data_IF_721798294180
#
_entry.id   IF_721798294180
#
_cell.length_a   1.000
_cell.length_b   1.000
_cell.length_c   1.000
_cell.angle_alpha   90.00
_cell.angle_beta   90.00
_cell.angle_gamma   90.00
#
_symmetry.space_group_name_H-M   'P 1'
#
loop_
_entity.id
_entity.type
_entity.pdbx_description
1 polymer ?
#
# COMPACT_ATOMS: atom_id res chain seq x y z
N UNK A 1 -77.05 30.89 36.68
CA UNK A 1 -76.04 32.26 36.84
C UNK A 1 -74.59 32.21 37.09
N UNK A 2 -73.56 32.01 36.13
CA UNK A 2 -72.35 31.47 37.30
C UNK A 2 -71.63 30.69 36.37
N UNK A 3 -70.51 31.66 34.68
CA UNK A 3 -69.77 30.93 34.35
C UNK A 3 -68.40 31.23 34.77
N UNK A 4 -67.59 30.20 34.93
CA UNK A 4 -65.70 30.71 35.36
C UNK A 4 -65.47 29.76 34.07
N UNK A 5 -64.69 30.51 34.09
CA UNK A 5 -63.84 30.47 32.43
C UNK A 5 -62.15 30.63 33.25
N UNK A 6 -62.04 29.29 33.11
CA UNK A 6 -60.81 28.53 32.98
C UNK A 6 -59.47 29.16 32.13
N UNK A 7 -59.07 30.10 32.39
CA UNK A 7 -57.89 30.54 31.23
C UNK A 7 -56.36 28.93 31.33
N UNK A 8 -56.30 28.11 30.75
CA UNK A 8 -55.61 27.36 30.41
C UNK A 8 -54.36 28.03 29.57
N UNK A 9 -53.02 28.46 30.05
CA UNK A 9 -51.59 29.46 29.40
C UNK A 9 -50.88 27.74 29.23
N UNK A 10 -51.09 27.52 27.78
CA UNK A 10 -50.10 26.41 27.26
C UNK A 10 -48.28 27.13 27.25
N UNK A 11 -47.57 26.88 28.04
CA UNK A 11 -46.37 27.51 27.58
C UNK A 11 -45.63 26.14 26.52
N UNK A 12 -45.80 26.44 24.82
CA UNK A 12 -45.09 26.08 24.09
C UNK A 12 -43.25 26.10 24.69
N UNK A 13 -42.45 25.49 24.77
CA UNK A 13 -41.13 25.29 24.85
C UNK A 13 -40.51 24.56 23.58
N UNK A 14 -40.08 25.62 22.86
CA UNK A 14 -39.48 25.30 21.45
C UNK A 14 -37.79 24.72 21.95
N UNK A 15 -37.58 23.72 21.77
CA UNK A 15 -36.28 22.78 21.53
C UNK A 15 -35.57 23.68 20.70
N UNK A 16 -34.34 24.45 20.58
CA UNK A 16 -33.73 24.88 20.08
C UNK A 16 -32.64 23.41 19.66
N UNK A 17 -33.04 22.15 18.79
CA UNK A 17 -31.39 21.41 17.65
C UNK A 17 -30.75 22.52 17.25
N UNK A 18 -29.05 22.77 17.96
CA UNK A 18 -28.48 22.86 17.63
C UNK A 18 -27.46 21.35 16.62
N UNK A 19 -27.69 21.97 15.01
CA UNK A 19 -26.88 20.41 14.70
C UNK A 19 -25.47 21.10 14.81
N UNK A 20 -24.70 20.06 15.16
CA UNK A 20 -23.34 20.44 15.30
C UNK A 20 -22.48 19.93 13.57
N UNK A 21 -22.36 21.11 13.25
CA UNK A 21 -21.27 21.09 12.43
C UNK A 21 -20.78 20.04 12.00
N UNK A 22 -20.46 18.97 10.52
CA UNK A 22 -19.51 18.14 10.76
C UNK A 22 -17.96 18.97 10.94
N UNK A 23 -17.20 18.49 12.06
CA UNK A 23 -15.58 18.41 12.31
C UNK A 23 -15.36 17.92 10.79
N UNK A 24 -14.71 19.00 10.09
CA UNK A 24 -13.73 18.45 8.87
C UNK A 24 -12.71 17.51 9.34
N UNK A 25 -12.48 15.96 8.78
CA UNK A 25 -11.02 15.28 9.35
C UNK A 25 -10.08 16.18 8.75
N UNK A 26 -9.35 16.24 9.41
CA UNK A 26 -7.62 16.99 8.88
C UNK A 26 -6.74 16.24 8.04
N UNK A 27 -6.77 16.49 6.85
CA UNK A 27 -6.09 16.30 5.47
C UNK A 27 -4.84 14.91 6.23
N UNK A 28 -4.45 13.71 5.00
CA UNK A 28 -3.92 12.81 5.85
C UNK A 28 -2.04 13.04 5.40
N UNK A 29 -1.52 13.20 6.20
CA UNK A 29 -0.01 13.33 6.16
C UNK A 29 0.18 11.76 5.28
N UNK A 30 1.36 12.10 4.52
CA UNK A 30 2.15 11.35 3.42
C UNK A 30 3.57 11.47 4.07
N UNK A 31 3.97 10.28 3.88
CA UNK A 31 5.28 9.82 4.61
C UNK A 31 6.30 9.70 3.24
N UNK A 32 7.23 10.52 3.65
CA UNK A 32 8.55 10.30 2.62
C UNK A 32 9.61 9.69 3.29
N UNK A 33 10.92 9.20 2.46
CA UNK A 33 11.79 8.78 2.76
C UNK A 33 13.02 9.16 1.61
N UNK A 34 14.34 9.14 1.75
CA UNK A 34 15.37 9.88 1.59
C UNK A 34 15.58 8.53 0.80
N UNK A 35 16.23 9.51 -0.17
CA UNK A 35 16.55 8.97 -1.38
C UNK A 35 18.16 8.69 -1.93
N UNK A 36 18.81 8.82 -0.72
CA UNK A 36 20.35 9.39 -0.95
C UNK A 36 21.41 8.93 -0.32
N UNK A 37 22.27 8.42 -0.76
CA UNK A 37 23.92 8.57 0.01
C UNK A 37 24.71 9.59 0.40
N UNK A 38 24.46 10.56 0.00
CA UNK A 38 24.80 11.88 0.40
C UNK A 38 24.00 13.41 0.51
N UNK A 39 24.04 13.33 1.77
CA UNK A 39 22.20 14.07 2.14
C UNK A 39 23.07 15.57 3.42
N UNK A 40 24.39 15.53 3.64
CA UNK A 40 24.62 16.16 4.71
C UNK A 40 26.15 16.74 4.60
N UNK A 41 26.15 17.99 4.48
CA UNK A 41 27.30 18.76 4.14
C UNK A 41 27.74 20.06 5.72
N UNK A 42 29.22 19.59 6.16
CA UNK A 42 29.16 20.64 6.94
C UNK A 42 30.59 21.49 6.27
N UNK A 43 31.23 22.67 6.20
CA UNK A 43 32.69 23.15 5.74
C UNK A 43 32.40 24.39 5.18
N UNK A 44 33.40 25.18 4.54
CA UNK A 44 33.05 26.08 3.76
C UNK A 44 33.12 26.35 2.17
N UNK A 45 31.90 26.92 2.09
CA UNK A 45 31.34 27.36 0.76
C UNK A 45 32.09 28.34 0.00
N UNK A 46 31.20 28.57 -1.20
CA UNK A 46 32.54 29.49 -1.77
C UNK A 46 34.14 29.84 -1.70
N UNK A 47 33.89 30.91 -1.20
CA UNK A 47 35.34 31.82 -1.11
C UNK A 47 36.09 31.99 -0.19
N UNK A 48 35.79 30.72 0.25
CA UNK A 48 36.14 30.63 2.26
C UNK A 48 36.78 29.71 2.49
N UNK A 49 37.23 29.29 1.26
CA UNK A 49 38.60 27.63 0.80
C UNK A 49 38.67 26.65 1.95
N UNK A 50 37.72 26.18 3.28
CA UNK A 50 38.23 25.40 3.99
C UNK A 50 37.53 24.13 3.70
N UNK A 51 38.19 22.95 3.74
CA UNK A 51 37.06 21.29 3.39
C UNK A 51 35.88 21.42 3.87
N UNK A 52 35.24 20.38 3.17
CA UNK A 52 34.07 20.25 3.43
C UNK A 52 33.54 18.84 3.65
N UNK A 53 33.20 18.65 5.17
CA UNK A 53 32.76 17.25 5.58
C UNK A 53 31.23 17.07 4.90
N UNK A 54 31.60 15.42 4.32
CA UNK A 54 30.21 15.06 3.55
C UNK A 54 30.02 13.78 4.03
N UNK A 55 28.51 13.29 4.18
CA UNK A 55 28.12 12.10 4.54
C UNK A 55 26.75 11.71 4.13
N UNK A 56 26.37 10.28 4.07
CA UNK A 56 24.63 10.08 3.44
C UNK A 56 23.84 10.08 4.49
N UNK A 57 22.55 10.71 4.31
CA UNK A 57 21.67 10.64 5.41
C UNK A 57 20.77 9.94 4.84
N UNK A 58 19.98 9.20 6.04
CA UNK A 58 18.93 8.19 6.00
C UNK A 58 17.60 8.98 6.69
N UNK A 59 16.52 8.34 6.59
CA UNK A 59 15.21 8.27 7.90
C UNK A 59 13.97 9.08 6.84
N UNK A 60 13.51 9.57 7.27
CA UNK A 60 11.60 9.67 6.90
C UNK A 60 11.17 11.09 7.51
N UNK A 61 9.98 12.00 6.95
CA UNK A 61 9.50 12.66 7.45
C UNK A 61 7.92 12.61 6.94
N UNK A 62 6.83 13.59 7.59
CA UNK A 62 5.63 13.76 7.16
C UNK A 62 5.35 14.71 6.36
N UNK A 63 4.35 14.68 5.27
CA UNK A 63 3.65 15.54 4.32
C UNK A 63 2.52 15.96 4.68
N UNK A 64 1.93 17.14 5.29
CA UNK A 64 0.21 17.28 5.44
C UNK A 64 0.06 18.08 4.17
N UNK A 65 -1.21 18.46 3.57
CA UNK A 65 -1.43 19.13 2.78
C UNK A 65 -1.90 20.57 4.20
N UNK A 66 -1.75 21.75 4.02
CA UNK A 66 -1.74 22.64 4.20
C UNK A 66 -2.82 23.68 3.79
N UNK A 67 -3.51 24.64 4.62
CA UNK A 67 -4.51 25.87 3.60
C UNK A 67 -3.35 26.79 2.39
N UNK A 68 -3.53 26.03 1.39
CA UNK A 68 -2.62 26.72 0.03
C UNK A 68 -2.82 28.62 0.11
N UNK A 69 -1.57 29.42 -0.24
CA UNK A 69 -1.27 30.19 -1.07
C UNK A 69 -2.54 30.83 -2.07
N UNK A 70 -2.75 31.87 -2.13
CA UNK A 70 -3.16 32.01 -4.15
C UNK A 70 -1.76 32.16 -4.86
N UNK A 71 -0.68 31.90 -4.54
CA UNK A 71 0.49 31.44 -5.60
C UNK A 71 1.24 30.11 -5.16
N UNK A 72 0.76 29.53 -4.36
CA UNK A 72 1.65 28.04 -4.04
C UNK A 72 0.44 27.52 -2.83
N UNK A 73 0.82 25.96 -3.75
CA UNK A 73 0.38 24.70 -2.94
C UNK A 73 1.59 24.97 -1.19
N UNK A 74 0.67 24.53 -0.22
CA UNK A 74 1.58 24.26 1.04
C UNK A 74 1.45 23.30 2.06
N UNK A 75 2.80 22.93 2.20
CA UNK A 75 2.60 21.64 3.21
C UNK A 75 3.09 22.03 4.30
N UNK A 76 2.75 21.04 5.59
CA UNK A 76 3.59 21.04 6.57
C UNK A 76 4.21 19.71 6.61
N UNK A 77 5.74 19.98 6.48
CA UNK A 77 6.83 18.75 7.19
C UNK A 77 6.79 18.75 8.49
N UNK A 78 6.84 17.56 8.76
CA UNK A 78 6.21 17.09 10.09
C UNK A 78 7.25 15.87 10.60
N UNK A 79 7.48 15.53 11.84
CA UNK A 79 8.34 13.91 12.26
C UNK A 79 9.36 14.40 11.22
N UNK A 80 10.25 14.85 11.21
CA UNK A 80 11.55 14.68 10.63
C UNK A 80 12.46 13.34 11.70
N UNK A 81 12.74 12.72 11.02
CA UNK A 81 13.69 11.64 12.30
C UNK A 81 14.71 11.19 10.22
N UNK A 82 15.67 11.86 10.53
CA UNK A 82 16.68 11.59 10.14
C UNK A 82 18.28 10.86 10.62
N UNK A 83 19.29 9.95 9.78
CA UNK A 83 20.17 9.51 10.77
C UNK A 83 21.48 9.90 9.66
N UNK A 84 22.63 10.53 10.02
CA UNK A 84 23.73 10.38 9.69
C UNK A 84 24.67 9.59 9.86
N UNK A 85 24.58 8.18 9.61
CA UNK A 85 25.56 7.03 10.92
C UNK A 85 26.62 7.20 10.35
N UNK A 86 27.73 7.68 9.38
CA UNK A 86 28.96 7.30 9.52
C UNK A 86 29.45 8.59 10.43
N UNK A 87 28.63 9.56 10.80
CA UNK A 87 28.88 10.52 11.95
C UNK A 87 28.03 10.49 13.05
N UNK A 88 27.38 9.75 13.53
CA UNK A 88 26.48 9.43 14.68
C UNK A 88 25.72 10.11 15.03
N UNK A 89 25.12 11.27 13.90
CA UNK A 89 24.07 12.46 13.89
C UNK A 89 22.85 11.70 13.75
N UNK A 90 21.88 12.73 14.51
CA UNK A 90 20.49 12.11 14.82
C UNK A 90 20.02 13.67 14.59
N UNK A 91 18.88 13.26 13.50
CA UNK A 91 18.60 15.04 13.12
C UNK A 91 17.07 15.09 13.03
N UNK A 92 16.25 16.08 14.12
CA UNK A 92 14.72 15.51 13.79
C UNK A 92 14.31 17.17 13.89
N UNK A 93 13.11 17.05 13.32
CA UNK A 93 12.25 18.76 13.41
C UNK A 93 11.08 18.41 12.54
N UNK A 94 10.72 19.86 12.06
CA UNK A 94 9.39 20.37 11.22
C UNK A 94 10.15 20.95 10.51
N UNK A 95 8.63 22.12 9.59
CA UNK A 95 8.68 22.86 8.09
C UNK A 95 7.38 23.23 7.54
N UNK A 96 8.10 24.13 6.55
CA UNK A 96 7.21 23.98 5.63
C UNK A 96 7.65 23.47 4.19
N UNK A 97 6.77 23.12 3.33
CA UNK A 97 7.08 23.00 1.84
C UNK A 97 5.85 23.87 0.97
N UNK A 98 6.78 24.66 0.29
CA UNK A 98 5.60 25.49 -0.71
C UNK A 98 6.10 25.31 -2.32
N UNK A 99 4.91 24.89 -3.04
CA UNK A 99 5.66 24.12 -4.57
C UNK A 99 4.11 25.37 -5.30
N UNK A 100 4.96 26.14 -6.48
CA UNK A 100 4.09 26.73 -7.36
C UNK A 100 3.47 25.59 -8.32
N UNK A 101 2.29 25.67 -9.11
CA UNK A 101 2.33 24.82 -10.47
C UNK A 101 2.69 25.17 -12.12
N UNK A 102 3.54 24.44 -12.67
CA UNK A 102 3.04 24.90 -14.12
C UNK A 102 4.77 24.82 -14.49
N UNK A 103 5.13 25.58 -15.82
CA UNK A 103 5.85 25.13 -16.78
C UNK A 103 7.55 25.84 -16.03
N UNK A 104 7.38 26.75 -15.16
CA UNK A 104 8.48 27.44 -14.03
C UNK A 104 7.85 27.25 -12.74
N UNK A 105 7.15 25.64 -12.69
CA UNK A 105 7.02 25.63 -11.35
C UNK A 105 8.16 25.60 -10.23
N UNK A 106 8.33 26.37 -9.10
CA UNK A 106 9.35 26.76 -7.92
C UNK A 106 8.88 26.44 -6.75
N UNK A 107 9.41 25.72 -6.04
CA UNK A 107 9.65 25.30 -4.33
C UNK A 107 10.42 25.69 -3.59
N UNK A 108 9.92 26.03 -2.33
CA UNK A 108 10.72 26.51 -1.59
C UNK A 108 10.73 25.33 -0.27
N UNK A 109 11.79 24.58 0.43
CA UNK A 109 11.52 24.01 1.23
C UNK A 109 12.16 24.75 2.78
N UNK A 110 11.83 24.56 3.83
CA UNK A 110 12.03 25.57 4.94
C UNK A 110 11.92 24.75 6.49
N UNK A 111 12.94 24.46 7.18
CA UNK A 111 12.86 23.66 8.25
C UNK A 111 13.46 24.24 9.19
N UNK A 112 13.01 24.24 10.08
CA UNK A 112 13.50 23.57 11.97
C UNK A 112 13.78 22.64 11.93
N UNK A 113 15.27 22.50 12.51
CA UNK A 113 15.78 21.08 12.26
C UNK A 113 17.22 21.25 13.16
N UNK A 114 16.96 20.35 14.98
CA UNK A 114 17.37 19.84 16.06
C UNK A 114 18.36 18.85 15.63
N UNK A 115 19.86 18.84 16.17
CA UNK A 115 20.69 17.55 15.69
C UNK A 115 21.33 17.63 17.22
N UNK A 116 20.86 16.22 17.07
CA UNK A 116 21.66 15.73 18.56
C UNK A 116 20.63 15.81 19.93
N UNK A 117 19.54 16.73 19.65
CA UNK A 117 18.62 17.38 20.45
C UNK A 117 19.26 18.44 21.05
N UNK A 118 20.08 18.89 20.50
CA UNK A 118 20.42 20.55 20.11
C UNK A 118 19.49 21.41 19.80
N UNK A 119 19.75 23.26 20.34
CA UNK A 119 18.38 23.72 19.90
C UNK A 119 18.06 23.77 18.18
N UNK A 120 16.75 23.82 17.65
CA UNK A 120 16.67 23.47 16.28
C UNK A 120 17.07 25.29 15.72
N UNK A 121 17.73 24.94 14.99
CA UNK A 121 18.19 26.05 13.90
C UNK A 121 17.27 25.75 12.66
N UNK A 122 16.92 27.07 11.91
CA UNK A 122 16.19 27.20 10.77
C UNK A 122 17.36 27.33 9.59
N UNK A 123 16.76 25.97 8.42
CA UNK A 123 17.03 26.01 7.30
C UNK A 123 16.25 26.45 5.91
N UNK A 124 16.64 26.82 4.95
CA UNK A 124 16.07 27.32 4.13
C UNK A 124 16.23 26.83 2.50
N UNK A 125 15.53 26.54 1.96
CA UNK A 125 16.53 26.70 0.27
C UNK A 125 16.36 27.87 -0.39
N UNK A 126 15.17 28.39 0.07
CA UNK A 126 15.15 29.90 -0.92
C UNK A 126 13.93 29.15 -1.80
N UNK A 127 13.50 30.10 -2.91
CA UNK A 127 12.89 29.74 -4.12
C UNK A 127 13.86 29.03 -5.27
N UNK A 128 13.98 27.56 -5.11
CA UNK A 128 14.21 26.94 -6.35
C UNK A 128 13.44 26.06 -7.31
N UNK A 129 13.77 25.85 -8.53
CA UNK A 129 12.81 25.47 -9.54
C UNK A 129 12.31 23.83 -8.82
N UNK A 130 11.06 23.84 -9.28
CA UNK A 130 10.65 22.70 -8.57
C UNK A 130 11.04 21.17 -9.33
N UNK A 131 11.19 20.20 -8.94
CA UNK A 131 11.22 18.84 -9.68
C UNK A 131 10.31 18.71 -10.56
N UNK A 132 10.51 18.67 -12.05
CA UNK A 132 9.08 18.39 -12.74
C UNK A 132 8.12 17.37 -12.35
N UNK A 133 7.96 16.67 -11.67
CA UNK A 133 7.15 15.79 -10.97
C UNK A 133 7.38 15.84 -9.59
N UNK A 134 6.39 16.87 -8.60
CA UNK A 134 5.62 16.17 -7.33
C UNK A 134 5.19 15.04 -7.85
N UNK A 135 5.31 13.56 -6.99
CA UNK A 135 5.67 13.68 -5.58
C UNK A 135 7.26 13.93 -5.17
N UNK A 136 8.07 13.80 -5.62
CA UNK A 136 9.80 13.95 -5.40
C UNK A 136 10.02 14.98 -5.22
N UNK A 137 10.51 15.53 -4.09
CA UNK A 137 11.07 16.58 -3.71
C UNK A 137 12.58 16.47 -3.74
N UNK A 138 13.12 17.52 -4.23
CA UNK A 138 15.05 18.07 -4.43
C UNK A 138 15.34 19.03 -4.57
N UNK A 139 15.74 19.65 -2.66
CA UNK A 139 15.60 20.99 -2.57
C UNK A 139 17.26 20.96 -1.14
N UNK A 140 18.01 22.19 -1.81
CA UNK A 140 19.03 21.80 -1.00
C UNK A 140 18.76 22.93 0.25
N UNK A 141 19.34 22.22 1.60
CA UNK A 141 18.67 23.83 2.59
C UNK A 141 19.59 23.90 2.97
N UNK A 142 19.88 25.15 3.27
CA UNK A 142 21.11 25.62 4.39
C UNK A 142 20.66 26.44 5.20
N UNK A 143 21.60 27.43 6.48
CA UNK A 143 21.45 28.10 7.58
C UNK A 143 21.94 29.35 6.79
N UNK A 144 23.28 29.42 5.83
CA UNK A 144 23.27 30.55 5.69
C UNK A 144 23.85 30.74 4.03
N UNK A 145 22.75 30.05 3.20
CA UNK A 145 22.41 29.87 1.99
C UNK A 145 23.98 29.92 1.03
N UNK A 146 24.75 28.98 1.59
CA UNK A 146 26.05 28.06 0.94
C UNK A 146 27.02 29.34 1.13
N UNK A 147 26.75 30.36 2.25
CA UNK A 147 28.28 31.40 2.35
C UNK A 147 28.94 31.06 3.51
N UNK A 148 30.16 30.68 2.95
CA UNK A 148 31.57 30.22 3.48
C UNK A 148 31.49 29.11 4.62
N UNK A 149 31.03 29.64 6.11
CA UNK A 149 31.10 28.24 6.99
C UNK A 149 29.44 27.87 7.07
N UNK A 150 29.17 26.47 6.48
CA UNK A 150 27.73 26.80 6.47
C UNK A 150 27.24 25.06 6.56
N UNK A 151 26.28 24.57 7.35
CA UNK A 151 25.91 23.23 7.06
C UNK A 151 24.42 23.29 5.95
N UNK A 152 24.74 21.33 5.24
CA UNK A 152 23.81 22.05 4.20
C UNK A 152 23.39 20.84 4.20
N UNK A 153 22.13 20.45 3.96
CA UNK A 153 21.26 19.50 3.72
C UNK A 153 20.75 19.05 2.31
N UNK A 154 21.03 17.90 1.34
CA UNK A 154 20.27 17.61 0.10
C UNK A 154 19.18 16.76 0.66
N UNK A 155 17.81 17.39 0.42
CA UNK A 155 16.62 16.93 0.54
C UNK A 155 16.58 15.93 -0.61
N UNK A 156 16.68 14.76 -1.18
CA UNK A 156 16.01 14.15 -1.85
C UNK A 156 15.43 13.30 -1.61
N UNK A 157 13.87 13.00 -1.93
CA UNK A 157 13.17 12.83 -1.13
C UNK A 157 11.93 12.31 -1.48
N UNK A 158 10.92 10.90 -1.94
CA UNK A 158 10.46 10.48 -2.51
C UNK A 158 9.12 10.23 -1.24
N UNK A 159 7.71 10.02 -1.91
CA UNK A 159 6.71 9.05 -0.67
C UNK A 159 6.87 8.01 -0.40
N UNK A 160 7.52 7.81 0.87
CA UNK A 160 7.54 6.27 1.24
C UNK A 160 6.98 5.60 0.43
N UNK A 161 6.98 4.40 0.27
CA UNK A 161 6.50 3.11 0.07
C UNK A 161 5.56 2.79 1.08
N UNK A 162 4.34 2.68 0.94
CA UNK A 162 3.22 2.33 1.43
C UNK A 162 4.02 0.85 2.14
N UNK A 163 3.71 1.21 3.83
CA UNK A 163 3.91 0.42 4.52
C UNK A 163 3.49 -0.69 4.46
N UNK A 164 1.78 -0.73 4.11
CA UNK A 164 1.24 -1.54 3.85
C UNK A 164 1.66 -1.82 2.34
N UNK A 165 2.03 -3.54 2.19
CA UNK A 165 1.66 -3.61 1.00
C UNK A 165 1.38 -5.25 0.77
N UNK A 166 0.85 -5.38 -0.48
CA UNK A 166 0.27 -6.39 -1.09
C UNK A 166 0.87 -7.51 -1.71
N UNK A 167 0.95 -8.85 -1.89
CA UNK A 167 1.42 -9.68 -2.80
C UNK A 167 0.63 -10.25 -3.46
N UNK A 168 0.34 -11.05 -4.57
CA UNK A 168 -0.91 -11.69 -5.61
C UNK A 168 0.19 -12.73 -5.86
N UNK A 169 -0.43 -14.39 -5.31
CA UNK A 169 -0.22 -15.19 -6.24
C UNK A 169 -1.29 -15.84 -6.86
N UNK A 170 -0.80 -16.91 -7.62
CA UNK A 170 -1.70 -17.96 -8.45
C UNK A 170 -1.72 -19.57 -8.10
N UNK A 171 -1.97 -20.38 -7.67
CA UNK A 171 -1.84 -21.34 -7.53
C UNK A 171 -2.97 -22.65 -8.49
N UNK A 172 -2.16 -23.87 -8.61
CA UNK A 172 -3.08 -24.89 -9.21
C UNK A 172 -3.10 -25.97 -7.89
N UNK A 173 -3.97 -26.27 -7.71
CA UNK A 173 -4.75 -27.01 -6.99
C UNK A 173 -4.36 -29.06 -7.11
N UNK A 174 -4.03 -29.50 -6.00
CA UNK A 174 -3.06 -30.60 -6.39
C UNK A 174 -3.63 -32.26 -5.67
N UNK A 175 -4.11 -31.17 -4.00
CA UNK A 175 -5.23 -32.42 -3.42
C UNK A 175 -6.30 -31.68 -3.31
N UNK A 176 -7.71 -32.70 -3.00
CA UNK A 176 -8.70 -32.28 -2.51
C UNK A 176 -9.32 -33.24 -1.20
N UNK A 177 -9.40 -32.62 -0.40
CA UNK A 177 -10.12 -33.61 0.58
C UNK A 177 -11.54 -32.89 1.38
N UNK A 178 -12.90 -33.58 1.39
CA UNK A 178 -14.15 -33.13 1.74
C UNK A 178 -14.53 -34.27 2.51
N UNK A 179 -14.18 -33.96 3.63
CA UNK A 179 -15.12 -34.79 4.69
C UNK A 179 -16.67 -34.33 5.20
N UNK A 180 -16.58 -32.70 4.88
CA UNK A 180 -18.03 -31.98 5.25
C UNK A 180 -18.73 -32.12 4.41
N UNK A 181 -18.42 -32.73 2.98
CA UNK A 181 -19.19 -32.12 1.67
C UNK A 181 -19.55 -30.71 1.62
N UNK A 182 -18.42 -29.56 1.71
CA UNK A 182 -18.61 -28.31 2.00
C UNK A 182 -18.29 -27.87 0.58
N UNK A 183 -17.22 -28.58 0.23
CA UNK A 183 -16.80 -27.90 -1.08
C UNK A 183 -17.37 -28.41 -2.22
N UNK A 184 -18.35 -28.06 -2.82
CA UNK A 184 -19.78 -28.38 -3.73
C UNK A 184 -19.33 -29.52 -5.04
N UNK A 185 -18.16 -30.41 -5.38
CA UNK A 185 -17.65 -31.19 -6.13
C UNK A 185 -16.79 -30.35 -7.48
N UNK A 186 -17.05 -28.82 -7.50
CA UNK A 186 -16.37 -28.14 -8.24
C UNK A 186 -15.14 -27.78 -8.35
N UNK A 187 -14.31 -28.11 -7.14
CA UNK A 187 -13.15 -27.82 -6.62
C UNK A 187 -12.56 -29.36 -7.01
N UNK A 188 -11.13 -29.27 -7.54
CA UNK A 188 -10.70 -30.80 -8.19
C UNK A 188 -9.22 -30.26 -8.26
N UNK A 189 -8.37 -30.99 -7.96
CA UNK A 189 -6.98 -31.24 -9.27
C UNK A 189 -7.03 -31.06 -10.30
N UNK A 190 -6.03 -29.62 -10.56
CA UNK A 190 -5.66 -28.75 -11.80
C UNK A 190 -6.67 -27.70 -11.77
N UNK A 191 -7.58 -27.36 -10.54
CA UNK A 191 -8.60 -26.30 -10.79
C UNK A 191 -7.52 -25.16 -10.08
N UNK A 192 -7.83 -23.80 -10.95
CA UNK A 192 -7.25 -23.03 -10.75
C UNK A 192 -7.37 -21.67 -9.51
N UNK A 193 -6.33 -21.13 -8.73
CA UNK A 193 -6.21 -20.87 -7.27
C UNK A 193 -5.80 -19.81 -7.54
N UNK A 194 -6.32 -18.10 -7.31
CA UNK A 194 -5.87 -17.11 -7.16
C UNK A 194 -5.98 -16.43 -5.96
N UNK A 195 -5.19 -15.38 -5.61
CA UNK A 195 -4.94 -15.03 -4.31
C UNK A 195 -3.90 -13.82 -3.99
N UNK A 196 -4.08 -13.08 -3.01
CA UNK A 196 -3.38 -12.14 -2.20
C UNK A 196 -3.58 -12.18 -0.91
N UNK A 197 -2.45 -11.31 -0.48
CA UNK A 197 -1.95 -11.41 1.04
C UNK A 197 -1.36 -9.61 0.99
N UNK A 198 -2.30 -9.39 2.71
CA UNK A 198 -1.74 -7.71 2.94
C UNK A 198 -0.80 -7.68 3.94
N UNK A 199 0.26 -6.91 3.89
CA UNK A 199 0.58 -7.11 5.43
C UNK A 199 1.57 -5.60 5.82
N UNK A 200 1.76 -5.07 6.83
CA UNK A 200 2.68 -3.94 7.15
C UNK A 200 3.94 -4.54 7.21
N UNK A 201 4.95 -3.56 6.62
CA UNK A 201 6.03 -3.81 6.58
C UNK A 201 6.95 -3.68 7.56
N UNK A 202 6.44 -2.39 8.63
CA UNK A 202 6.71 -2.56 10.10
C UNK A 202 6.16 -2.74 11.16
N UNK A 203 5.30 -3.78 10.96
CA UNK A 203 4.92 -4.88 11.91
C UNK A 203 6.31 -4.98 12.51
N UNK A 204 6.83 -5.13 13.98
CA UNK A 204 7.55 -5.71 14.42
C UNK A 204 7.85 -7.29 14.29
N UNK A 205 8.90 -7.52 14.54
CA UNK A 205 9.33 -9.41 14.87
C UNK A 205 8.67 -9.54 16.10
N UNK A 206 7.92 -10.41 15.82
CA UNK A 206 7.41 -11.09 17.17
C UNK A 206 8.29 -12.62 17.54
N UNK A 207 9.10 -13.28 16.46
CA UNK A 207 9.59 -14.86 16.99
C UNK A 207 10.31 -14.52 18.34
N UNK A 208 10.51 -15.63 18.84
CA UNK A 208 11.27 -15.71 20.27
C UNK A 208 12.56 -15.19 19.93
N UNK A 209 13.03 -14.74 20.85
CA UNK A 209 14.55 -14.23 21.43
C UNK A 209 15.76 -15.17 20.77
N UNK A 210 15.42 -16.24 21.03
CA UNK A 210 16.05 -17.90 20.86
C UNK A 210 16.57 -17.60 19.58
N UNK A 211 15.93 -17.04 18.72
CA UNK A 211 15.98 -17.42 16.90
C UNK A 211 16.09 -15.93 16.13
N UNK A 212 16.35 -14.92 17.25
CA UNK A 212 16.74 -13.87 16.31
C UNK A 212 17.81 -13.61 15.73
N UNK A 213 17.72 -13.57 14.25
CA UNK A 213 18.24 -13.29 12.91
C UNK A 213 18.09 -14.29 11.85
N UNK A 214 17.21 -15.61 12.81
CA UNK A 214 16.71 -16.55 11.32
C UNK A 214 15.08 -16.91 11.55
N UNK A 215 14.81 -16.35 12.39
CA UNK A 215 12.83 -15.89 12.31
C UNK A 215 12.72 -15.02 12.18
N UNK A 216 11.46 -14.81 11.86
CA UNK A 216 10.69 -13.75 11.55
C UNK A 216 9.24 -13.91 11.30
N UNK A 217 8.07 -13.36 12.72
CA UNK A 217 7.10 -14.11 12.59
C UNK A 217 5.96 -12.31 12.69
N UNK A 218 5.65 -12.01 12.13
CA UNK A 218 5.00 -10.81 11.89
C UNK A 218 3.21 -10.85 12.09
N UNK A 219 3.10 -10.34 13.16
CA UNK A 219 1.72 -10.57 13.56
C UNK A 219 0.78 -9.31 13.39
N UNK A 220 -0.23 -9.66 12.43
CA UNK A 220 -0.87 -8.68 12.64
C UNK A 220 -2.57 -9.01 12.48
N UNK A 221 -3.31 -8.59 13.52
CA UNK A 221 -4.84 -8.40 14.33
C UNK A 221 -5.35 -7.23 13.70
N UNK A 222 -4.64 -6.23 12.91
CA UNK A 222 -6.01 -5.05 12.19
C UNK A 222 -5.96 -5.17 10.52
N UNK A 223 -7.09 -4.73 10.55
CA UNK A 223 -7.03 -4.13 8.69
C UNK A 223 -5.85 -3.11 8.22
N UNK A 224 -5.42 -3.18 7.29
CA UNK A 224 -6.07 -3.67 6.50
C UNK A 224 -5.26 -4.95 6.04
N UNK A 225 -3.93 -5.72 7.00
CA UNK A 225 -3.49 -7.13 6.93
C UNK A 225 -4.58 -8.07 6.90
N UNK A 226 -3.71 -9.01 5.80
CA UNK A 226 -4.72 -10.31 6.09
C UNK A 226 -4.77 -10.99 4.88
N UNK A 227 -5.25 -12.04 4.11
CA UNK A 227 -5.50 -12.71 3.02
C UNK A 227 -6.86 -12.78 2.20
N UNK A 228 -7.23 -13.06 1.20
CA UNK A 228 -7.84 -13.23 0.22
C UNK A 228 -7.32 -14.18 -0.70
N UNK A 229 -8.56 -15.07 -0.85
CA UNK A 229 -7.77 -16.63 -1.70
C UNK A 229 -9.34 -16.86 -2.83
N UNK A 230 -9.58 -16.86 -3.49
CA UNK A 230 -10.45 -17.50 -4.39
C UNK A 230 -10.07 -19.04 -5.21
N UNK A 231 -11.01 -19.94 -5.07
CA UNK A 231 -10.92 -20.83 -5.81
C UNK A 231 -12.16 -22.01 -6.45
N UNK A 232 -12.96 -21.74 -7.64
CA UNK A 232 -14.04 -21.98 -8.10
C UNK A 232 -14.66 -20.72 -7.97
N UNK A 233 -16.04 -20.72 -7.14
CA UNK A 233 -17.10 -19.84 -7.11
C UNK A 233 -17.01 -19.62 -5.52
N UNK A 234 -15.69 -20.45 -4.40
CA UNK A 234 -15.32 -19.84 -3.16
C UNK A 234 -14.51 -18.78 -2.77
N UNK A 235 -14.70 -18.06 -2.25
CA UNK A 235 -13.82 -17.20 -1.29
C UNK A 235 -13.77 -17.09 -0.55
N UNK A 236 -11.94 -17.84 0.18
CA UNK A 236 -11.81 -17.49 1.35
C UNK A 236 -11.21 -15.77 1.77
N UNK A 237 -11.12 -15.32 2.87
CA UNK A 237 -10.71 -14.63 3.53
C UNK A 237 -10.38 -14.30 5.10
N UNK A 238 -9.14 -13.56 5.47
CA UNK A 238 -9.17 -12.86 6.65
C UNK A 238 -10.83 -12.10 7.09
N UNK A 239 -10.86 -11.91 8.76
CA UNK A 239 -11.62 -11.73 9.12
C UNK A 239 -11.64 -10.09 9.01
N UNK A 240 -12.63 -9.35 8.27
CA UNK A 240 -12.55 -7.60 7.89
C UNK A 240 -12.42 -6.92 9.49
N UNK A 241 -12.35 -7.24 10.30
CA UNK A 241 -12.39 -6.33 11.38
C UNK A 241 -11.33 -6.99 12.20
N UNK A 242 -10.83 -8.23 12.36
CA UNK A 242 -10.23 -8.61 13.23
C UNK A 242 -9.03 -9.84 13.14
N UNK A 243 -8.52 -9.48 11.65
CA UNK A 243 -7.77 -10.37 11.28
C UNK A 243 -6.56 -11.35 12.21
N UNK A 244 -6.70 -12.30 12.41
CA UNK A 244 -5.60 -13.01 12.89
C UNK A 244 -4.54 -13.77 11.38
N UNK A 245 -3.51 -12.71 11.62
CA UNK A 245 -2.74 -13.16 10.35
C UNK A 245 -1.33 -12.74 10.43
N UNK A 246 -0.54 -13.97 10.30
CA UNK A 246 1.12 -13.45 10.30
C UNK A 246 1.94 -13.83 9.07
N UNK A 247 2.40 -13.20 8.74
CA UNK A 247 3.91 -13.26 7.66
C UNK A 247 4.74 -14.13 8.20
N UNK A 248 5.66 -14.90 7.63
CA UNK A 248 6.61 -15.80 7.84
C UNK A 248 7.71 -15.42 7.48
N UNK A 249 8.48 -15.07 7.80
CA UNK A 249 9.95 -15.01 6.94
C UNK A 249 11.30 -15.52 8.06
N UNK A 250 11.46 -16.84 7.39
CA UNK A 250 12.88 -17.53 8.29
C UNK A 250 13.88 -17.98 7.08
N UNK A 251 15.09 -17.03 7.59
CA UNK A 251 16.28 -17.33 6.72
C UNK A 251 17.05 -18.11 8.05
N UNK A 252 17.81 -19.50 7.16
CA UNK A 252 18.75 -20.33 7.65
C UNK A 252 18.13 -21.24 8.81
N UNK A 253 16.45 -20.99 8.43
CA UNK A 253 16.44 -21.87 10.06
C UNK A 253 16.57 -23.48 10.47
N UNK A 254 17.00 -23.18 11.89
CA UNK A 254 17.06 -24.59 12.10
C UNK A 254 18.09 -25.80 11.55
N UNK A 255 18.13 -26.51 11.89
CA UNK A 255 19.15 -27.81 11.82
C UNK A 255 19.68 -27.74 10.41
N UNK A 256 18.35 -27.54 9.25
CA UNK A 256 18.97 -27.79 8.13
C UNK A 256 19.58 -26.52 7.14
N UNK A 257 19.70 -25.23 8.10
CA UNK A 257 19.95 -23.98 7.12
C UNK A 257 18.42 -23.62 6.18
N UNK A 258 17.22 -23.78 6.17
CA UNK A 258 16.21 -23.83 5.73
C UNK A 258 15.66 -22.35 5.38
N UNK A 259 15.29 -22.21 4.31
CA UNK A 259 14.52 -20.77 4.09
C UNK A 259 13.15 -20.89 3.83
N UNK A 260 12.38 -20.11 4.70
CA UNK A 260 11.13 -19.93 4.44
C UNK A 260 10.45 -18.87 4.91
N UNK A 261 9.79 -18.35 3.31
CA UNK A 261 8.40 -17.40 3.02
C UNK A 261 7.03 -17.99 3.85
N UNK A 262 6.33 -17.14 4.16
CA UNK A 262 5.04 -17.69 4.34
C UNK A 262 4.29 -16.84 4.92
N UNK A 263 2.42 -17.07 4.72
CA UNK A 263 1.87 -16.62 5.38
C UNK A 263 0.87 -17.84 6.25
N UNK A 264 -0.02 -17.29 7.51
CA UNK A 264 -0.89 -18.08 8.44
C UNK A 264 -1.90 -17.22 8.64
N UNK A 265 -3.29 -17.64 8.33
CA UNK A 265 -4.39 -16.99 8.83
C UNK A 265 -5.22 -17.96 9.58
N UNK A 266 -5.65 -17.51 10.49
CA UNK A 266 -6.88 -18.27 11.26
C UNK A 266 -7.88 -17.44 11.49
N UNK A 267 -8.63 -16.40 11.78
CA UNK A 267 -9.67 -16.11 12.28
C UNK A 267 -10.28 -15.24 10.42
N UNK A 268 -10.72 -16.37 10.02
CA UNK A 268 -11.38 -16.70 8.74
C UNK A 268 -13.07 -16.58 7.81
N UNK A 269 -12.45 -16.34 6.76
CA UNK A 269 -14.36 -16.08 6.65
C UNK A 269 -14.34 -16.52 5.26
N UNK A 270 -15.71 -16.94 4.64
CA UNK A 270 -15.52 -17.77 3.39
C UNK A 270 -16.78 -17.59 3.14
N UNK A 271 -17.20 -17.22 1.57
CA UNK A 271 -18.45 -17.19 1.05
C UNK A 271 -18.47 -18.27 0.20
N UNK A 272 -19.95 -18.64 -0.51
CA UNK A 272 -20.42 -19.92 -1.11
C UNK A 272 -20.25 -21.36 -0.50
N UNK A 273 -19.66 -21.61 0.65
CA UNK A 273 -19.87 -22.64 0.88
C UNK A 273 -21.12 -23.38 1.00
N UNK A 274 -21.54 -25.29 0.95
CA UNK A 274 -22.70 -25.55 1.27
C UNK A 274 -23.53 -25.58 2.47
N UNK A 275 -22.16 -25.37 3.27
CA UNK A 275 -22.70 -25.60 4.83
C UNK A 275 -22.25 -24.24 5.69
N UNK A 276 -22.56 -24.16 6.76
CA UNK A 276 -21.78 -23.47 7.41
C UNK A 276 -20.80 -23.48 8.61
N UNK A 277 -19.86 -24.23 7.78
CA UNK A 277 -18.80 -25.11 8.22
C UNK A 277 -17.77 -23.49 8.48
N UNK A 278 -17.01 -23.36 9.39
CA UNK A 278 -16.25 -22.37 9.70
C UNK A 278 -14.97 -22.67 9.40
N UNK A 279 -14.04 -21.76 8.63
CA UNK A 279 -13.06 -21.72 8.34
C UNK A 279 -11.94 -20.57 9.11
N UNK A 280 -11.32 -21.94 9.91
CA UNK A 280 -9.92 -21.77 11.14
C UNK A 280 -9.02 -21.47 10.18
N UNK A 281 -8.51 -21.72 9.69
CA UNK A 281 -7.16 -21.68 8.90
C UNK A 281 -6.68 -21.48 7.55
N UNK A 282 -5.92 -20.74 6.88
CA UNK A 282 -5.58 -20.32 5.80
C UNK A 282 -4.13 -20.45 6.12
N UNK A 283 -3.05 -21.55 5.52
CA UNK A 283 -1.66 -21.35 5.68
C UNK A 283 -1.32 -21.46 4.20
N UNK A 284 -0.03 -20.54 3.97
CA UNK A 284 0.97 -20.87 2.81
C UNK A 284 2.47 -21.04 3.74
N UNK A 285 2.68 -22.23 3.23
CA UNK A 285 4.38 -22.40 3.58
C UNK A 285 4.81 -22.47 2.26
N UNK A 286 6.24 -21.85 1.79
CA UNK A 286 6.95 -21.63 1.10
C UNK A 286 8.18 -22.41 1.81
N UNK A 287 8.84 -23.48 1.28
CA UNK A 287 9.99 -23.83 2.54
C UNK A 287 10.70 -23.90 1.56
N UNK A 288 11.74 -23.23 1.28
CA UNK A 288 12.85 -23.36 0.13
C UNK A 288 13.94 -24.71 1.19
N UNK A 289 14.09 -25.42 1.01
CA UNK A 289 15.25 -26.98 1.07
C UNK A 289 16.52 -26.52 0.97
N UNK A 290 16.71 -25.46 -0.45
CA UNK A 290 17.72 -25.47 -1.17
C UNK A 290 18.93 -24.66 -0.20
N UNK A 291 19.91 -25.37 -0.23
CA UNK A 291 21.30 -24.92 0.87
C UNK A 291 22.18 -24.01 -0.21
N UNK A 292 21.59 -23.18 -1.76
CA UNK A 292 22.07 -22.84 -2.61
C UNK A 292 21.52 -21.99 -2.90
N UNK A 293 21.74 -20.81 -2.73
CA UNK A 293 21.29 -19.50 -3.70
C UNK A 293 20.62 -17.93 -2.43
N UNK A 294 20.61 -18.83 -0.94
CA UNK A 294 20.14 -18.12 -0.11
C UNK A 294 19.04 -16.95 -0.36
N UNK A 295 18.09 -17.42 -0.93
CA UNK A 295 17.11 -16.53 -1.07
C UNK A 295 16.44 -15.40 -0.22
N UNK A 296 16.51 -15.51 0.69
CA UNK A 296 16.06 -14.73 2.24
C UNK A 296 17.66 -14.38 2.60
N UNK A 297 17.91 -13.15 2.68
CA UNK A 297 19.36 -12.48 3.24
C UNK A 297 19.44 -12.16 4.23
N UNK A 298 17.91 -12.16 4.94
CA UNK A 298 17.76 -11.44 6.09
C UNK A 298 16.33 -12.69 6.67
N UNK A 299 15.64 -12.24 7.72
CA UNK A 299 14.40 -12.55 8.34
C UNK A 299 14.03 -11.32 8.07
N UNK A 300 13.92 -10.35 7.76
CA UNK A 300 13.19 -8.75 7.73
C UNK A 300 12.05 -9.43 6.89
N UNK A 301 10.91 -8.56 6.82
CA UNK A 301 9.45 -8.81 5.73
C UNK A 301 10.45 -8.11 4.83
N UNK A 302 9.95 -8.80 3.68
CA UNK A 302 10.68 -8.51 2.45
C UNK A 302 9.51 -7.55 1.71
N UNK A 303 10.11 -6.27 0.82
CA UNK A 303 9.66 -5.95 0.92
C UNK A 303 9.08 -5.46 -0.85
N UNK A 304 9.61 -6.66 -1.61
CA UNK A 304 9.60 -7.11 -2.60
C UNK A 304 9.38 -8.79 -2.74
N UNK A 305 8.32 -9.12 -3.33
CA UNK A 305 7.96 -10.49 -3.51
C UNK A 305 9.32 -11.39 -3.70
N UNK A 306 9.52 -12.73 -3.03
CA UNK A 306 10.88 -13.56 -3.22
C UNK A 306 10.75 -14.46 -4.38
N UNK A 307 11.48 -14.71 -5.28
CA UNK A 307 11.51 -15.55 -6.16
C UNK A 307 11.26 -16.88 -5.58
N UNK A 308 9.98 -17.65 -6.54
CA UNK A 308 9.67 -18.94 -6.03
C UNK A 308 10.41 -20.05 -6.62
N UNK A 309 11.09 -19.51 -7.69
CA UNK A 309 12.00 -20.24 -8.05
C UNK A 309 13.35 -20.63 -7.37
N UNK A 310 13.47 -19.75 -6.62
CA UNK A 310 14.79 -19.66 -5.65
C UNK A 310 14.16 -20.17 -4.34
N UNK A 311 12.86 -19.95 -4.03
CA UNK A 311 12.63 -20.75 -2.95
C UNK A 311 12.21 -22.02 -3.05
N UNK A 312 12.26 -22.81 -4.23
CA UNK A 312 11.97 -24.06 -4.68
C UNK A 312 10.60 -24.33 -4.77
N UNK A 313 9.94 -23.53 -5.10
CA UNK A 313 8.66 -23.74 -5.31
C UNK A 313 7.68 -23.56 -4.09
N UNK A 314 6.29 -23.60 -3.85
CA UNK A 314 5.49 -23.35 -2.58
C UNK A 314 4.42 -24.30 -2.52
N UNK A 315 4.10 -24.42 -1.33
CA UNK A 315 2.88 -25.32 -0.92
C UNK A 315 1.47 -24.39 -0.59
N UNK A 316 0.64 -24.18 -0.93
CA UNK A 316 -0.52 -23.28 -0.38
C UNK A 316 -1.94 -24.51 0.45
N UNK A 317 -2.32 -24.44 1.49
CA UNK A 317 -3.11 -25.30 2.37
C UNK A 317 -4.44 -24.28 2.72
N UNK A 318 -5.45 -24.82 2.33
CA UNK A 318 -6.52 -24.10 2.54
C UNK A 318 -7.55 -24.75 3.38
N UNK A 319 -7.65 -24.70 4.66
CA UNK A 319 -8.36 -26.04 6.23
C UNK A 319 -9.15 -25.09 6.32
N UNK A 320 -10.07 -25.86 6.44
CA UNK A 320 -11.44 -25.38 7.68
C UNK A 320 -11.96 -26.94 8.25
N UNK A 321 -12.23 -26.43 9.27
CA UNK A 321 -12.51 -27.32 10.34
C UNK A 321 -14.14 -27.06 11.47
N UNK A 322 -14.73 -28.25 11.49
CA UNK A 322 -16.10 -27.54 12.18
C UNK A 322 -15.98 -28.67 13.04
N UNK A 323 -15.69 -27.99 14.42
CA UNK A 323 -15.68 -28.33 15.61
C UNK A 323 -16.60 -29.18 16.37
N UNK A 324 -17.69 -28.65 16.13
CA UNK A 324 -18.88 -28.66 16.01
C UNK A 324 -19.64 -29.99 15.85
N UNK A 325 -19.31 -30.37 14.86
CA UNK A 325 -19.84 -30.94 13.66
C UNK A 325 -19.57 -32.81 14.54
N UNK A 326 -20.33 -33.48 14.52
CA UNK A 326 -20.37 -34.70 15.09
C UNK A 326 -20.21 -35.91 13.69
N UNK A 327 -19.46 -35.77 12.70
CA UNK A 327 -18.89 -36.32 11.42
C UNK A 327 -17.37 -36.79 12.00
N UNK A 328 -16.96 -37.77 11.54
CA UNK A 328 -15.74 -38.50 11.97
C UNK A 328 -14.49 -37.77 11.23
N UNK A 329 -14.63 -36.99 9.99
CA UNK A 329 -13.88 -36.39 9.32
C UNK A 329 -14.64 -34.97 9.23
N UNK A 330 -14.59 -34.48 9.66
CA UNK A 330 -15.35 -32.92 10.61
C UNK A 330 -14.40 -31.65 9.51
N UNK A 331 -13.72 -32.19 8.67
CA UNK A 331 -13.33 -30.99 7.83
C UNK A 331 -12.80 -31.15 6.19
N UNK A 332 -12.76 -30.24 5.98
CA UNK A 332 -12.02 -29.73 4.28
C UNK A 332 -10.22 -29.72 4.22
N UNK A 333 -9.97 -29.84 3.28
CA UNK A 333 -8.57 -29.48 2.74
C UNK A 333 -8.16 -29.30 1.41
N UNK A 334 -8.05 -28.21 0.87
CA UNK A 334 -7.37 -28.00 0.10
C UNK A 334 -6.05 -27.51 -0.42
N UNK A 335 -5.02 -28.62 -1.12
CA UNK A 335 -3.95 -28.53 -0.74
C UNK A 335 -3.32 -28.04 -2.87
N UNK A 336 -2.94 -26.80 -2.71
CA UNK A 336 -2.54 -26.59 -4.19
C UNK A 336 -0.92 -25.91 -4.21
N UNK A 337 -0.13 -26.10 -5.22
CA UNK A 337 1.23 -25.95 -5.84
C UNK A 337 1.17 -24.11 -6.00
N UNK A 338 2.02 -23.30 -5.59
CA UNK A 338 1.85 -22.12 -5.94
C UNK A 338 3.09 -21.94 -7.27
N UNK A 339 2.23 -21.43 -8.55
CA UNK A 339 2.93 -21.21 -9.92
C UNK A 339 3.28 -19.52 -9.71
N UNK A 340 2.62 -18.52 -9.07
CA UNK A 340 3.20 -17.40 -9.47
C UNK A 340 3.36 -16.48 -7.79
N UNK A 341 4.17 -15.91 -7.95
CA UNK A 341 4.47 -14.77 -6.40
C UNK A 341 4.47 -13.35 -6.92
N UNK A 342 3.68 -12.40 -7.18
CA UNK A 342 4.34 -10.61 -7.94
C UNK A 342 3.35 -9.98 -7.05
N UNK A 343 4.00 -8.80 -7.42
CA UNK A 343 3.34 -7.64 -6.44
C UNK A 343 2.40 -7.08 -7.25
N UNK A 344 0.73 -6.61 -6.94
CA UNK A 344 0.05 -5.45 -7.46
C UNK A 344 0.43 -4.43 -8.44
N UNK A 345 -0.15 -4.16 -9.32
CA UNK A 345 0.16 -3.13 -10.49
C UNK A 345 0.31 -1.74 -9.59
N UNK A 346 1.02 -0.99 -9.06
CA UNK A 346 0.92 0.47 -8.51
C UNK A 346 0.56 1.17 -9.00
N UNK A 347 -0.63 2.16 -9.12
CA UNK A 347 -0.80 2.97 -10.11
C UNK A 347 -0.62 4.43 -9.07
N UNK A 348 0.36 5.35 -9.30
CA UNK A 348 0.35 6.71 -9.02
C UNK A 348 -0.10 8.09 -10.16
N UNK A 349 -0.30 8.87 -9.68
CA UNK A 349 -0.60 10.23 -10.74
C UNK A 349 0.35 11.29 -9.91
N UNK A 350 0.75 12.27 -10.87
CA UNK A 350 1.12 13.31 -10.60
C UNK A 350 0.22 14.59 -11.66
N UNK A 351 0.95 15.89 -11.93
CA UNK A 351 0.10 16.70 -12.24
C UNK A 351 0.08 16.66 -14.07
N UNK A 352 1.09 15.74 -14.44
CA UNK A 352 1.81 15.33 -16.07
C UNK A 352 1.16 14.00 -16.28
N UNK A 353 1.72 13.35 -15.45
CA UNK A 353 1.75 11.75 -15.77
C UNK A 353 0.73 10.94 -15.09
N UNK A 354 0.40 9.78 -15.41
CA UNK A 354 -0.17 8.81 -14.71
C UNK A 354 0.49 7.20 -14.43
N UNK A 355 1.35 6.79 -13.51
CA UNK A 355 2.65 6.18 -13.56
C UNK A 355 2.43 4.56 -12.81
N UNK A 356 2.47 3.83 -13.69
CA UNK A 356 2.54 2.55 -12.91
C UNK A 356 3.65 1.58 -12.31
N UNK A 357 3.72 1.14 -11.80
CA UNK A 357 4.79 0.10 -11.38
C UNK A 357 4.42 -1.69 -11.19
N UNK A 358 4.83 -2.44 -12.09
CA UNK A 358 4.24 -3.68 -12.29
C UNK A 358 4.89 -5.03 -12.20
N UNK A 359 4.78 -6.21 -12.21
CA UNK A 359 5.30 -7.38 -12.50
C UNK A 359 6.41 -7.17 -13.60
N UNK A 360 7.55 -7.18 -13.08
CA UNK A 360 9.02 -7.16 -14.32
C UNK A 360 8.56 -8.38 -15.79
N UNK A 361 7.52 -8.95 -15.71
CA UNK A 361 7.40 -9.96 -16.34
C UNK A 361 6.16 -9.66 -17.42
N UNK A 362 5.73 -8.32 -17.13
CA UNK A 362 4.42 -8.12 -17.75
C UNK A 362 5.05 -7.78 -19.25
N UNK A 363 3.69 -8.27 -20.21
CA UNK A 363 4.26 -7.85 -21.56
C UNK A 363 3.77 -6.59 -22.43
N UNK A 364 2.83 -5.87 -21.61
CA UNK A 364 2.47 -4.57 -21.55
C UNK A 364 1.60 -4.62 -20.41
N UNK A 365 1.02 -3.53 -20.64
CA UNK A 365 -0.26 -2.73 -19.48
C UNK A 365 -1.64 -2.18 -20.25
N UNK A 366 -2.42 -2.50 -20.24
CA UNK A 366 -3.96 -1.28 -20.42
C UNK A 366 -4.40 -1.10 -19.44
N UNK A 367 -4.89 0.73 -19.97
CA UNK A 367 -4.70 1.80 -18.72
C UNK A 367 -6.57 2.10 -19.46
N UNK A 368 -7.41 2.09 -18.60
CA UNK A 368 -8.50 2.73 -18.76
C UNK A 368 -9.01 3.69 -17.70
N UNK A 369 -9.78 5.14 -18.02
CA UNK A 369 -10.16 5.91 -17.21
C UNK A 369 -11.97 5.68 -17.18
N UNK A 370 -12.10 6.20 -16.17
CA UNK A 370 -13.40 6.72 -16.36
C UNK A 370 -14.23 7.81 -14.48
N UNK A 371 -15.53 7.72 -14.88
CA UNK A 371 -15.90 9.03 -13.84
C UNK A 371 -16.74 8.66 -12.80
N UNK A 372 -15.55 8.71 -11.60
CA UNK A 372 -16.41 8.01 -10.16
C UNK A 372 -17.49 8.59 -9.74
N UNK A 373 -18.14 9.40 -10.09
CA UNK A 373 -19.81 9.63 -9.61
C UNK A 373 -20.88 8.43 -10.29
N UNK A 374 -20.27 8.09 -11.59
CA UNK A 374 -20.66 7.30 -12.60
C UNK A 374 -20.50 5.81 -12.18
N UNK A 375 -19.07 5.83 -11.63
CA UNK A 375 -18.65 4.38 -11.00
C UNK A 375 -19.73 4.05 -9.75
N UNK A 376 -20.04 4.90 -8.76
CA UNK A 376 -20.47 4.63 -7.81
C UNK A 376 -22.45 4.64 -8.10
N UNK A 377 -22.68 5.07 -9.01
CA UNK A 377 -24.40 5.09 -9.53
C UNK A 377 -24.40 4.06 -10.30
N UNK A 378 -23.59 3.53 -11.15
CA UNK A 378 -23.88 2.49 -12.54
C UNK A 378 -23.39 1.64 -12.39
N UNK A 379 -21.64 1.51 -11.25
CA UNK A 379 -20.62 0.54 -11.31
C UNK A 379 -19.74 0.63 -12.88
N UNK A 380 -19.11 -0.52 -12.85
CA UNK A 380 -18.01 -0.34 -13.60
C UNK A 380 -18.04 -0.04 -15.17
N UNK A 381 -18.99 -0.78 -15.58
CA UNK A 381 -19.01 -0.50 -16.94
C UNK A 381 -19.78 0.81 -17.97
N UNK A 382 -20.65 1.10 -17.20
CA UNK A 382 -21.49 2.08 -17.67
C UNK A 382 -20.14 3.75 -17.18
N UNK A 383 -19.61 3.51 -16.14
CA UNK A 383 -18.26 4.27 -15.93
C UNK A 383 -17.11 5.25 -16.15
N UNK A 384 -16.94 3.68 -17.26
CA UNK A 384 -15.25 3.34 -18.11
C UNK A 384 -15.76 4.29 -19.08
N UNK A 385 -15.03 5.60 -19.06
CA UNK A 385 -15.38 6.41 -20.48
C UNK A 385 -14.23 6.29 -21.77
N UNK A 386 -13.22 6.04 -21.21
CA UNK A 386 -12.72 5.07 -22.89
C UNK A 386 -11.18 4.69 -21.68
N UNK A 387 -10.41 4.24 -22.67
CA UNK A 387 -9.20 3.46 -22.96
C UNK A 387 -8.05 4.29 -23.42
N UNK A 388 -6.92 4.88 -22.31
CA UNK A 388 -5.60 5.80 -22.64
C UNK A 388 -4.46 4.25 -23.23
N UNK A 389 -4.44 3.32 -22.90
CA UNK A 389 -3.21 2.52 -23.53
C UNK A 389 -3.85 1.28 -23.52
N UNK A 390 -3.36 0.32 -24.16
CA UNK A 390 -3.48 -1.26 -24.94
C UNK A 390 -1.95 -1.78 -24.98
N UNK A 391 -1.72 -2.86 -24.60
CA UNK A 391 -0.59 -3.23 -24.32
C UNK A 391 0.59 -2.58 -24.22
N UNK A 392 0.58 -1.37 -23.55
CA UNK A 392 1.64 -0.53 -23.38
C UNK A 392 2.93 -1.03 -22.55
N UNK A 393 4.03 -0.93 -22.80
CA UNK A 393 5.24 -1.51 -22.32
C UNK A 393 5.61 -0.27 -21.37
N UNK A 394 5.66 0.49 -21.08
CA UNK A 394 5.68 2.32 -21.03
C UNK A 394 4.89 2.26 -19.55
N UNK A 395 6.03 1.97 -18.02
CA UNK A 395 5.28 2.60 -16.91
C UNK A 395 4.47 3.62 -16.59
N UNK A 396 4.47 4.64 -17.59
CA UNK A 396 3.57 5.45 -17.28
C UNK A 396 3.07 7.00 -18.72
N UNK A 397 1.79 6.94 -18.48
CA UNK A 397 1.32 7.98 -19.71
C UNK A 397 1.11 9.44 -19.61
N UNK A 398 1.26 10.37 -20.02
CA UNK A 398 0.61 11.66 -19.80
C UNK A 398 -0.53 11.94 -19.55
N UNK A 399 -0.98 12.24 -18.64
CA UNK A 399 -2.29 13.18 -18.23
C UNK A 399 -3.06 14.09 -19.01
N UNK A 400 -3.47 13.94 -20.29
CA UNK A 400 -3.69 15.03 -21.08
C UNK A 400 -5.15 15.74 -20.56
N UNK A 401 -5.47 15.13 -19.79
CA UNK A 401 -7.47 15.19 -19.42
C UNK A 401 -7.30 15.91 -18.09
N UNK A 402 -8.23 17.44 -18.54
CA UNK A 402 -8.07 18.18 -17.43
C UNK A 402 -9.16 17.64 -16.78
N UNK A 403 -10.10 17.24 -15.88
CA UNK A 403 -11.10 16.96 -14.87
C UNK A 403 -11.74 18.09 -14.73
N UNK A 404 -13.21 18.30 -15.77
CA UNK A 404 -13.93 19.45 -15.42
C UNK A 404 -14.19 19.94 -13.58
N UNK A 405 -14.30 20.54 -13.26
CA UNK A 405 -14.82 20.98 -12.11
C UNK A 405 -15.94 20.20 -11.10
N UNK A 406 -15.31 19.53 -10.65
CA UNK A 406 -16.47 18.84 -9.79
C UNK A 406 -16.63 17.37 -10.45
N UNK A 407 -15.30 16.94 -11.55
CA UNK A 407 -15.79 15.55 -11.87
C UNK A 407 -14.66 14.74 -11.48
N UNK A 408 -14.49 13.59 -10.80
CA UNK A 408 -13.21 12.71 -10.10
C UNK A 408 -12.90 11.82 -11.12
N UNK A 409 -12.11 11.60 -12.10
CA UNK A 409 -11.61 10.55 -12.87
C UNK A 409 -11.18 9.22 -11.90
N UNK A 410 -11.58 8.28 -12.15
CA UNK A 410 -10.61 7.03 -11.44
C UNK A 410 -10.11 6.65 -12.91
N UNK A 411 -8.88 5.94 -12.29
CA UNK A 411 -7.85 5.09 -13.57
C UNK A 411 -7.83 3.84 -13.40
N UNK A 412 -7.97 2.85 -13.91
CA UNK A 412 -7.75 0.99 -13.68
C UNK A 412 -6.55 0.77 -14.80
N UNK A 413 -4.74 0.21 -13.89
CA UNK A 413 -4.13 0.20 -14.69
C UNK A 413 -4.06 -2.05 -14.73
N UNK A 414 -3.88 -2.84 -15.38
CA UNK A 414 -3.86 -3.93 -15.51
C UNK A 414 -2.66 -3.91 -16.75
N UNK A 415 -1.76 -5.83 -16.30
CA UNK A 415 -1.00 -6.36 -17.09
C UNK A 415 -1.92 -6.66 -18.44
N UNK A 416 -2.15 -6.91 -19.74
CA UNK A 416 -2.51 -7.26 -20.77
C UNK A 416 -2.75 -8.39 -20.99
N UNK A 417 -2.08 -9.47 -20.10
CA UNK A 417 -1.93 -10.83 -20.07
C UNK A 417 -3.36 -11.07 -18.83
N UNK A 418 -3.74 -10.20 -18.64
CA UNK A 418 -4.74 -10.77 -17.13
C UNK A 418 -5.91 -9.68 -17.59
N UNK A 419 -7.54 -10.64 -17.03
CA UNK A 419 -8.74 -9.88 -16.79
C UNK A 419 -8.64 -8.22 -15.83
N UNK A 420 -9.78 -7.40 -16.42
CA UNK A 420 -10.08 -6.15 -15.78
C UNK A 420 -11.56 -6.99 -14.29
N UNK A 421 -11.71 -8.29 -14.85
CA UNK A 421 -12.81 -8.71 -13.97
C UNK A 421 -12.24 -9.94 -13.35
N UNK A 422 -12.43 -9.66 -11.80
CA UNK A 422 -12.52 -10.47 -11.04
C UNK A 422 -13.63 -11.82 -11.04
N UNK A 423 -12.64 -12.97 -11.84
CA UNK A 423 -13.58 -14.19 -12.33
C UNK A 423 -15.01 -14.39 -11.94
N UNK A 424 -15.82 -13.61 -11.58
CA UNK A 424 -17.19 -13.83 -10.59
C UNK A 424 -18.37 -14.89 -11.81
N UNK A 425 -19.04 -16.26 -10.99
CA UNK A 425 -19.64 -16.76 -11.97
C UNK A 425 -21.04 -16.22 -11.88
N UNK A 426 -21.58 -15.34 -11.29
CA UNK A 426 -22.33 -14.04 -11.25
C UNK A 426 -22.76 -13.23 -12.76
N UNK A 427 -21.37 -13.31 -13.29
CA UNK A 427 -20.70 -12.36 -14.52
C UNK A 427 -21.45 -13.18 -15.98
N UNK A 428 -22.96 -12.75 -16.11
CA UNK A 428 -23.63 -12.96 -17.47
C UNK A 428 -23.19 -11.86 -18.63
N UNK A 429 -22.11 -12.07 -18.79
CA UNK A 429 -21.27 -11.31 -20.13
C UNK A 429 -20.34 -11.04 -20.46
N UNK A 430 -19.66 -11.22 -21.29
CA UNK A 430 -18.28 -11.67 -21.78
C UNK A 430 -17.62 -10.42 -20.94
N UNK A 431 -16.48 -10.79 -21.23
CA UNK A 431 -15.04 -10.64 -19.97
C UNK A 431 -15.23 -9.17 -20.72
N UNK A 432 -14.76 -8.05 -19.87
CA UNK A 432 -14.57 -6.92 -20.07
C UNK A 432 -15.70 -6.18 -20.82
N UNK A 433 -16.46 -6.65 -20.98
CA UNK A 433 -17.60 -6.06 -21.88
C UNK A 433 -17.90 -4.73 -21.65
N UNK A 434 -17.92 -4.26 -20.25
CA UNK A 434 -17.62 -2.82 -19.92
C UNK A 434 -16.66 -1.90 -20.77
N UNK A 435 -15.58 -2.24 -21.11
CA UNK A 435 -14.29 -2.00 -21.46
C UNK A 435 -14.34 -1.71 -23.02
N UNK A 436 -14.77 -3.08 -23.23
CA UNK A 436 -14.52 -3.60 -24.59
C UNK A 436 -15.86 -2.63 -25.04
N UNK A 437 -17.00 -2.44 -24.76
CA UNK A 437 -18.27 -1.47 -25.47
C UNK A 437 -18.01 0.05 -24.95
N UNK A 438 -16.60 0.78 -23.97
CA UNK A 438 -16.56 1.33 -24.03
C UNK A 438 -15.67 1.78 -25.54
N UNK A 439 -16.06 3.54 -25.17
CA UNK A 439 -15.89 4.46 -27.06
C UNK A 439 -14.29 3.80 -27.56
N UNK A 440 -13.40 3.77 -26.26
CA UNK A 440 -12.03 3.78 -26.69
C UNK A 440 -11.37 2.24 -26.51
N UNK A 441 -12.32 1.23 -26.79
CA UNK A 441 -11.76 -0.41 -27.40
C UNK A 441 -10.32 -0.69 -26.23
N UNK A 442 -10.32 -0.56 -25.57
CA UNK A 442 -9.51 -1.63 -24.85
C UNK A 442 -10.40 -3.35 -24.94
N UNK A 443 -9.22 -3.99 -25.69
CA UNK A 443 -9.52 -5.46 -25.63
C UNK A 443 -10.02 -6.00 -24.24
#
# INVERSE_FOLDING_TARGET
MGSRFVSRTFLLLAAVLLAAAPVAADPPTVLYELDGDLGFQEGCFGQCLCPVLGAGMTGTFGLTPATPTAAFSTWTVSEVDWQVASLGLHITGSGILQASQGVDAQQQLILDLSINGEAPERYDSGLVPASSSLPRIDAVVSLYGMQCFDRVLAVSASPARSPIITFRFEAIVTGVFDGLAALDATIAPGTALHGSFTFDTRTPNSAPPVDEGEAGLYHHDSPPAGVRVRVGHLTFRSAPRHPDFDVIVNNEFGFAGADEFGFSSRNNQVRGLLTSAPVDRIDVDWLASTLTGDPLSSAELPRTPPDLAELGGGTLVLYGECTLCLAPAAFFRIEATLTSLTEPVRVSMDSNALWWDGPADASGYDVVHGNMNTLVQSGFAAATEGCLADGQPAGNLPVVMTPEFANVIWFAVRDDERSWDSFGLEQMGERDAGVTTSAGGCP
#
